data_IF_464968468406
#
_entry.id   IF_464968468406
#
_cell.length_a   1.000
_cell.length_b   1.000
_cell.length_c   1.000
_cell.angle_alpha   90.00
_cell.angle_beta   90.00
_cell.angle_gamma   90.00
#
_symmetry.space_group_name_H-M   'P 1'
#
loop_
_entity.id
_entity.type
_entity.pdbx_description
1 polymer ?
#
# COMPACT_ATOMS: atom_id res chain seq x y z
N UNK A 1 -74.95 -30.03 -5.81
CA UNK A 1 -73.72 -29.36 -5.04
C UNK A 1 -72.71 -28.46 -5.68
N UNK A 2 -72.93 -27.47 -5.64
CA UNK A 2 -71.86 -26.27 -6.32
C UNK A 2 -70.79 -25.86 -4.91
N UNK A 3 -70.15 -25.27 -6.28
CA UNK A 3 -69.18 -24.57 -5.41
C UNK A 3 -67.64 -24.62 -4.57
N UNK A 4 -66.31 -24.32 -4.72
CA UNK A 4 -66.06 -23.22 -5.85
C UNK A 4 -64.85 -23.46 -5.44
N UNK A 5 -63.66 -23.02 -6.97
CA UNK A 5 -62.26 -23.28 -6.65
C UNK A 5 -62.01 -21.92 -6.89
N UNK A 6 -61.12 -21.72 -5.52
CA UNK A 6 -60.66 -20.50 -5.24
C UNK A 6 -58.72 -20.07 -5.87
N UNK A 7 -59.13 -19.16 -6.92
CA UNK A 7 -57.55 -18.74 -7.35
C UNK A 7 -56.70 -18.70 -6.20
N UNK A 8 -55.42 -18.79 -5.95
CA UNK A 8 -54.39 -18.19 -5.36
C UNK A 8 -53.50 -17.86 -6.16
N UNK A 9 -53.42 -16.55 -6.83
CA UNK A 9 -51.98 -16.32 -7.50
C UNK A 9 -52.00 -14.89 -7.41
N UNK A 10 -51.74 -14.09 -6.60
CA UNK A 10 -51.18 -12.64 -6.10
C UNK A 10 -50.50 -12.22 -5.19
N UNK A 11 -49.43 -13.19 -4.62
CA UNK A 11 -48.76 -12.53 -3.26
C UNK A 11 -47.28 -12.67 -3.81
N UNK A 12 -46.82 -13.08 -5.01
CA UNK A 12 -45.71 -13.40 -5.12
C UNK A 12 -44.54 -11.94 -5.79
N UNK A 13 -45.12 -10.93 -6.70
CA UNK A 13 -44.62 -9.81 -7.01
C UNK A 13 -44.76 -8.90 -6.33
N UNK A 14 -44.94 -8.23 -5.21
CA UNK A 14 -44.84 -7.36 -4.14
C UNK A 14 -43.85 -7.42 -3.42
N UNK A 15 -43.21 -8.86 -3.26
CA UNK A 15 -41.94 -9.08 -2.15
C UNK A 15 -40.62 -8.60 -3.16
N UNK A 16 -40.74 -8.60 -4.19
CA UNK A 16 -39.30 -8.14 -5.47
C UNK A 16 -38.85 -6.55 -5.22
N UNK A 17 -40.17 -5.66 -5.27
CA UNK A 17 -40.37 -4.07 -5.20
C UNK A 17 -39.77 -3.66 -3.76
N UNK A 18 -40.11 -4.36 -2.84
CA UNK A 18 -39.77 -4.14 -1.91
C UNK A 18 -38.08 -4.25 -1.29
N UNK A 19 -37.67 -5.55 -1.98
CA UNK A 19 -36.17 -6.43 -1.30
C UNK A 19 -35.23 -4.91 -2.38
N UNK A 20 -35.46 -4.27 -3.28
CA UNK A 20 -34.35 -3.51 -4.38
C UNK A 20 -34.36 -1.86 -3.91
N UNK A 21 -35.31 -1.51 -2.51
CA UNK A 21 -36.05 -0.45 -2.00
C UNK A 21 -35.00 -0.37 -0.39
N UNK A 22 -35.09 -1.67 0.03
CA UNK A 22 -34.30 -1.58 1.05
C UNK A 22 -33.33 -1.27 1.37
N UNK A 23 -32.19 -2.10 -0.18
CA UNK A 23 -30.68 -1.90 -0.14
C UNK A 23 -30.16 -0.46 -0.53
N UNK A 24 -31.30 0.42 -0.68
CA UNK A 24 -30.52 1.65 -1.15
C UNK A 24 -30.54 2.74 -0.18
N UNK A 25 -31.42 2.55 1.26
CA UNK A 25 -31.08 3.23 2.36
C UNK A 25 -29.53 2.66 3.37
N UNK A 26 -29.20 1.74 3.24
CA UNK A 26 -28.37 1.69 4.10
C UNK A 26 -26.39 2.15 3.21
N UNK A 27 -26.84 1.96 2.11
CA UNK A 27 -25.50 2.90 1.46
C UNK A 27 -25.20 4.72 1.55
N UNK A 28 -26.10 5.00 2.67
CA UNK A 28 -25.77 6.56 2.78
C UNK A 28 -25.62 6.82 4.74
N UNK A 29 -25.15 5.66 5.19
CA UNK A 29 -25.37 6.14 6.44
C UNK A 29 -23.20 5.93 6.92
N UNK A 30 -23.14 7.29 6.50
CA UNK A 30 -21.78 8.02 6.89
C UNK A 30 -21.76 7.48 8.10
N UNK A 31 -20.71 6.20 8.39
CA UNK A 31 -20.28 6.18 9.67
C UNK A 31 -19.19 7.40 10.31
N UNK A 32 -19.47 7.64 11.63
CA UNK A 32 -17.74 8.39 12.01
C UNK A 32 -16.76 8.13 11.62
N UNK A 33 -16.33 9.02 10.59
CA UNK A 33 -15.01 8.44 10.54
C UNK A 33 -14.16 8.81 11.54
N UNK A 34 -13.04 7.47 11.69
CA UNK A 34 -12.26 7.45 12.31
C UNK A 34 -10.87 8.13 11.76
N UNK A 35 -10.51 9.46 12.96
CA UNK A 35 -9.60 10.00 12.70
C UNK A 35 -8.74 10.25 14.12
N UNK A 36 -7.37 10.15 13.18
CA UNK A 36 -6.43 10.77 14.21
C UNK A 36 -5.67 11.94 14.46
N UNK A 37 -5.47 12.50 15.70
CA UNK A 37 -4.63 13.82 16.01
C UNK A 37 -3.29 13.60 15.92
N UNK A 38 -2.36 14.18 14.46
CA UNK A 38 -1.03 14.22 14.47
C UNK A 38 -0.59 15.39 14.81
N UNK A 39 0.31 15.35 15.94
CA UNK A 39 1.66 16.43 15.88
C UNK A 39 2.60 15.74 15.82
N UNK A 40 3.62 17.02 15.12
CA UNK A 40 4.46 17.01 14.03
C UNK A 40 5.62 17.60 14.47
N UNK A 41 7.03 16.60 14.83
CA UNK A 41 7.82 17.54 15.07
C UNK A 41 9.80 16.90 14.50
N UNK A 42 10.11 17.93 14.09
CA UNK A 42 11.47 17.95 13.27
C UNK A 42 12.42 17.92 14.82
N UNK A 43 13.39 16.67 14.58
CA UNK A 43 14.28 16.59 15.77
C UNK A 43 14.16 16.84 16.95
N UNK A 44 12.84 16.28 17.46
CA UNK A 44 12.42 16.34 19.18
C UNK A 44 13.45 16.43 20.25
N UNK A 45 13.82 17.86 20.77
CA UNK A 45 14.67 18.40 21.91
C UNK A 45 16.31 18.48 21.36
N UNK A 46 16.53 18.28 19.91
CA UNK A 46 17.36 19.48 19.65
C UNK A 46 17.60 19.97 18.07
N UNK A 47 17.76 21.40 18.38
CA UNK A 47 18.34 21.84 16.87
C UNK A 47 19.51 21.49 16.40
N UNK A 48 18.63 21.32 15.47
CA UNK A 48 19.80 20.70 14.02
C UNK A 48 20.70 19.64 14.26
N UNK A 49 20.39 18.09 14.42
CA UNK A 49 21.42 17.17 14.82
C UNK A 49 23.05 16.82 13.58
N UNK A 50 23.58 16.67 13.65
CA UNK A 50 24.72 16.65 13.06
C UNK A 50 24.63 15.15 12.53
N UNK A 51 24.61 14.78 11.27
CA UNK A 51 25.02 13.28 10.74
C UNK A 51 23.29 12.98 9.91
N UNK A 52 21.90 13.45 10.25
CA UNK A 52 21.34 13.61 9.99
C UNK A 52 19.94 13.99 11.07
N UNK A 53 18.82 14.36 9.76
CA UNK A 53 17.57 14.54 10.61
C UNK A 53 16.68 13.30 11.46
N UNK A 54 15.93 13.41 12.32
CA UNK A 54 14.76 12.51 12.96
C UNK A 54 13.37 13.40 12.90
N UNK A 55 12.57 12.91 12.08
CA UNK A 55 11.08 13.42 12.00
C UNK A 55 10.46 12.34 13.40
N UNK A 56 9.63 12.97 13.54
CA UNK A 56 8.58 12.12 14.36
C UNK A 56 7.08 12.94 14.08
N UNK A 57 6.28 12.09 13.89
CA UNK A 57 4.91 11.96 13.75
C UNK A 57 4.33 11.49 14.82
N UNK A 58 3.58 11.68 15.82
CA UNK A 58 2.56 11.21 16.99
C UNK A 58 1.14 11.50 16.04
N UNK A 59 0.32 10.42 16.29
CA UNK A 59 -0.71 10.04 15.74
C UNK A 59 -1.56 9.15 16.49
N UNK A 60 -2.31 10.23 17.51
CA UNK A 60 -3.08 9.79 18.25
C UNK A 60 -4.76 9.33 18.06
N UNK A 61 -4.77 8.28 18.14
CA UNK A 61 -6.06 7.63 17.69
C UNK A 61 -6.95 7.74 19.45
N UNK A 62 -8.35 6.80 19.40
CA UNK A 62 -9.49 6.89 20.28
C UNK A 62 -8.97 6.35 21.61
N UNK A 63 -8.17 5.38 21.46
CA UNK A 63 -7.27 4.00 22.96
C UNK A 63 -5.75 3.88 22.49
N UNK A 64 -5.30 4.09 21.51
CA UNK A 64 -3.72 4.23 20.74
C UNK A 64 -3.11 5.36 20.56
N UNK A 65 -2.01 4.95 20.42
CA UNK A 65 -0.97 6.20 19.51
C UNK A 65 0.05 5.26 18.08
N UNK A 66 0.02 5.93 17.71
CA UNK A 66 1.00 5.62 16.31
C UNK A 66 2.37 6.18 16.38
N UNK A 67 3.29 5.92 16.90
CA UNK A 67 4.38 6.57 16.15
C UNK A 67 5.57 5.83 14.74
N UNK A 68 5.50 7.27 14.01
CA UNK A 68 6.14 7.59 12.61
C UNK A 68 7.27 7.92 12.86
N UNK A 69 8.56 7.53 13.10
CA UNK A 69 9.89 8.07 13.44
C UNK A 69 10.75 7.86 11.62
N UNK A 70 10.80 8.95 11.35
CA UNK A 70 11.88 8.89 10.10
C UNK A 70 13.05 9.82 9.75
N UNK A 71 13.97 8.77 9.77
CA UNK A 71 15.66 9.50 9.92
C UNK A 71 16.67 9.58 8.29
N UNK A 72 16.83 10.36 8.79
CA UNK A 72 18.21 10.21 6.95
C UNK A 72 19.89 9.80 8.38
N UNK A 73 19.73 9.46 9.44
CA UNK A 73 21.35 9.10 10.12
C UNK A 73 21.35 8.06 9.39
N UNK A 74 22.23 7.46 8.61
CA UNK A 74 22.56 5.99 7.80
C UNK A 74 21.22 6.35 6.70
N UNK A 75 21.41 5.21 6.18
CA UNK A 75 20.19 5.05 5.44
C UNK A 75 18.50 5.32 5.82
N UNK A 76 18.19 5.79 4.81
CA UNK A 76 17.04 6.47 5.01
C UNK A 76 15.92 5.37 5.53
N UNK A 77 14.93 5.59 7.28
CA UNK A 77 14.76 4.45 7.69
C UNK A 77 12.98 5.12 8.30
N UNK A 78 11.73 4.02 7.93
CA UNK A 78 11.13 4.66 8.47
C UNK A 78 11.02 3.83 9.56
N UNK A 79 10.66 3.39 10.66
CA UNK A 79 10.20 3.25 11.97
C UNK A 79 8.60 3.41 12.64
N UNK A 80 7.86 2.37 12.49
CA UNK A 80 6.40 2.75 13.12
C UNK A 80 6.42 2.21 14.47
N UNK A 81 6.16 2.48 15.99
CA UNK A 81 5.59 2.03 16.79
C UNK A 81 4.59 1.89 17.01
N UNK A 82 3.43 1.49 17.48
CA UNK A 82 2.32 1.41 17.83
C UNK A 82 2.03 0.74 19.20
N UNK A 83 1.10 1.72 20.35
CA UNK A 83 1.38 1.70 21.22
C UNK A 83 -0.21 1.99 21.64
N UNK A 84 -0.61 0.67 22.95
CA UNK A 84 -2.21 1.05 23.01
C UNK A 84 -2.30 1.77 24.34
N UNK A 85 -2.04 3.32 24.28
CA UNK A 85 -1.93 4.03 24.82
C UNK A 85 -2.31 5.19 23.91
N UNK A 86 -3.01 6.62 25.30
CA UNK A 86 -2.98 7.49 24.12
C UNK A 86 -1.95 8.73 24.64
N UNK A 87 -1.17 8.51 25.70
CA UNK A 87 -0.46 9.13 26.18
C UNK A 87 0.99 9.01 26.33
N UNK A 88 1.81 7.60 25.29
CA UNK A 88 2.64 7.50 25.21
C UNK A 88 3.69 8.87 24.72
N UNK A 89 4.69 8.70 24.70
CA UNK A 89 6.01 9.89 24.48
C UNK A 89 7.24 9.37 23.90
N UNK A 90 7.78 9.94 23.30
CA UNK A 90 8.79 9.79 22.11
C UNK A 90 10.29 10.12 23.31
N UNK A 91 11.26 10.03 23.67
CA UNK A 91 12.11 10.28 24.39
C UNK A 91 13.86 9.63 23.61
N UNK A 92 14.31 10.98 23.19
CA UNK A 92 15.36 10.39 22.58
C UNK A 92 16.69 11.25 23.33
N UNK A 93 17.75 9.85 23.58
CA UNK A 93 19.06 10.87 24.33
C UNK A 93 20.15 10.80 23.23
N UNK A 94 19.82 12.17 22.83
CA UNK A 94 20.71 12.41 21.60
C UNK A 94 22.35 12.42 21.18
N UNK A 95 23.18 12.10 22.71
CA UNK A 95 24.16 12.22 22.55
C UNK A 95 24.57 10.66 22.14
N UNK A 96 23.55 9.48 22.69
CA UNK A 96 23.91 8.49 22.51
C UNK A 96 23.54 7.77 20.76
N UNK A 97 22.58 8.46 20.69
CA UNK A 97 21.69 8.53 19.19
C UNK A 97 22.44 8.75 18.44
N UNK A 98 23.53 9.57 18.26
CA UNK A 98 24.29 10.48 17.54
C UNK A 98 25.88 8.85 17.49
N UNK A 99 26.06 8.46 18.37
CA UNK A 99 27.26 8.14 18.54
C UNK A 99 27.21 6.55 17.40
N UNK A 100 25.66 6.05 17.00
CA UNK A 100 25.28 4.77 16.54
C UNK A 100 25.57 3.41 16.82
N UNK A 101 26.40 3.75 18.03
CA UNK A 101 26.99 2.09 18.36
C UNK A 101 25.97 1.46 19.37
N UNK A 102 25.19 2.23 20.15
CA UNK A 102 24.54 1.62 21.21
C UNK A 102 22.82 1.80 20.85
N UNK A 103 22.24 0.37 21.63
CA UNK A 103 20.94 0.64 21.53
C UNK A 103 20.30 1.17 22.58
N UNK A 104 18.88 1.48 22.77
CA UNK A 104 18.06 2.33 24.08
C UNK A 104 18.23 3.75 23.91
N UNK A 105 18.97 4.07 23.23
CA UNK A 105 18.85 5.68 22.74
C UNK A 105 17.85 6.59 22.14
N UNK A 106 16.80 5.85 21.28
CA UNK A 106 15.34 5.96 21.14
C UNK A 106 14.32 5.30 21.65
N UNK A 107 13.54 5.48 22.62
CA UNK A 107 12.46 5.01 23.32
C UNK A 107 11.10 5.62 23.29
N UNK A 108 10.15 4.92 23.12
CA UNK A 108 8.78 5.35 23.45
C UNK A 108 8.68 4.38 24.99
N UNK A 109 7.88 5.46 25.76
CA UNK A 109 7.41 5.81 27.33
C UNK A 109 6.26 5.21 27.01
N UNK A 110 5.30 4.67 28.13
CA UNK A 110 5.81 3.68 29.02
C UNK A 110 5.98 2.06 27.89
N UNK A 111 7.66 1.50 27.82
CA UNK A 111 7.61 0.69 27.10
C UNK A 111 6.49 -0.40 27.14
N UNK A 112 6.42 -1.05 28.42
CA UNK A 112 4.97 -1.76 27.99
C UNK A 112 3.62 -1.46 27.61
N UNK A 113 3.52 -0.33 27.17
CA UNK A 113 2.22 -0.17 26.07
C UNK A 113 2.42 -0.52 24.76
N UNK A 114 3.78 -0.60 24.59
CA UNK A 114 4.20 -1.14 22.99
C UNK A 114 3.69 -2.60 22.24
N UNK A 115 2.63 -2.15 21.55
CA UNK A 115 2.27 -3.80 21.14
C UNK A 115 2.71 -4.14 19.98
N UNK A 116 3.51 -3.02 19.11
CA UNK A 116 3.71 -3.80 17.45
C UNK A 116 5.17 -2.92 17.31
N UNK A 117 6.01 -2.87 16.89
CA UNK A 117 7.19 -1.98 16.39
C UNK A 117 7.54 -2.69 14.44
N UNK A 118 8.08 -1.97 14.23
CA UNK A 118 8.45 -2.51 12.94
C UNK A 118 9.39 -1.05 12.19
N UNK A 119 10.79 -0.82 11.58
CA UNK A 119 11.51 -0.21 10.51
C UNK A 119 11.22 -0.76 8.98
N UNK A 120 11.51 0.06 8.38
CA UNK A 120 11.41 -0.21 6.93
C UNK A 120 12.63 0.67 6.23
N UNK A 121 13.54 0.08 5.70
CA UNK A 121 14.80 0.52 5.86
C UNK A 121 14.66 0.78 3.87
N UNK A 122 15.14 1.89 3.44
CA UNK A 122 15.68 2.01 1.89
C UNK A 122 17.31 1.72 1.83
N UNK A 123 17.70 0.26 1.69
CA UNK A 123 19.07 0.14 2.04
C UNK A 123 20.25 0.49 0.79
N UNK A 124 19.08 0.02 -0.14
CA UNK A 124 20.76 0.08 -1.45
C UNK A 124 19.95 0.41 -2.91
N UNK A 125 20.39 0.92 -3.30
CA UNK A 125 19.90 1.21 -4.97
C UNK A 125 20.91 0.50 -5.54
N UNK A 126 20.31 -0.69 -6.56
CA UNK A 126 21.18 -1.92 -7.33
C UNK A 126 21.18 -1.26 -8.72
N UNK A 127 21.74 -1.69 -9.58
CA UNK A 127 22.11 -0.90 -11.53
C UNK A 127 22.56 -2.10 -12.24
N UNK A 128 22.09 -3.01 -13.06
CA UNK A 128 22.76 -3.47 -13.58
C UNK A 128 22.24 -3.41 -15.66
N UNK A 129 23.36 -3.95 -16.66
CA UNK A 129 23.20 -3.44 -17.87
C UNK A 129 22.23 -4.73 -17.76
N UNK A 130 21.39 -4.03 -18.80
CA UNK A 130 20.33 -5.16 -19.37
C UNK A 130 20.10 -5.30 -20.49
N UNK A 131 21.40 -5.82 -21.29
CA UNK A 131 21.84 -6.42 -22.29
C UNK A 131 20.98 -6.61 -23.05
N UNK A 132 20.28 -7.78 -22.69
CA UNK A 132 19.69 -8.66 -23.50
C UNK A 132 18.08 -8.23 -23.58
N UNK A 133 17.27 -7.29 -22.63
CA UNK A 133 16.24 -6.70 -22.54
C UNK A 133 15.49 -7.70 -21.67
N UNK A 134 15.96 -8.62 -20.87
CA UNK A 134 15.37 -9.31 -20.43
C UNK A 134 14.28 -8.79 -18.90
N UNK A 135 14.71 -7.71 -18.44
CA UNK A 135 14.48 -7.09 -17.32
C UNK A 135 14.17 -8.16 -15.80
N UNK A 136 15.41 -8.62 -15.89
CA UNK A 136 15.90 -9.85 -14.76
C UNK A 136 17.54 -9.30 -14.39
N UNK A 137 17.63 -8.98 -13.51
CA UNK A 137 18.27 -8.78 -12.77
C UNK A 137 19.41 -10.32 -12.22
N UNK A 138 20.81 -10.45 -13.38
CA UNK A 138 21.30 -11.72 -13.10
C UNK A 138 22.65 -11.28 -12.30
N UNK A 139 23.69 -12.01 -11.86
CA UNK A 139 24.75 -12.05 -11.17
C UNK A 139 25.30 -10.49 -11.25
N UNK A 140 25.02 -9.78 -12.56
CA UNK A 140 26.16 -8.84 -12.77
C UNK A 140 25.74 -7.60 -12.82
N UNK A 141 25.52 -7.14 -11.46
CA UNK A 141 24.87 -5.42 -10.92
C UNK A 141 26.32 -5.14 -10.73
N UNK A 142 26.30 -3.72 -11.26
CA UNK A 142 27.08 -2.72 -10.76
C UNK A 142 27.10 -2.69 -9.29
N UNK A 143 28.62 -2.24 -8.97
CA UNK A 143 28.71 -1.67 -7.28
C UNK A 143 27.73 -1.31 -6.79
N UNK A 144 26.68 -1.93 -5.79
CA UNK A 144 25.46 -0.99 -4.75
C UNK A 144 25.64 0.32 -4.42
N UNK A 145 24.81 1.56 -4.82
CA UNK A 145 24.64 2.80 -4.20
C UNK A 145 24.23 2.40 -2.84
N UNK A 146 25.32 2.06 -1.78
CA UNK A 146 24.92 2.03 0.00
C UNK A 146 24.69 3.36 0.44
N UNK A 147 22.91 3.17 0.93
CA UNK A 147 22.37 4.00 1.30
C UNK A 147 22.98 5.03 2.61
N UNK A 148 23.43 3.93 3.39
CA UNK A 148 23.96 4.81 4.43
C UNK A 148 25.23 5.61 4.40
N UNK A 149 25.86 5.51 3.20
CA UNK A 149 26.85 6.62 2.79
C UNK A 149 26.56 7.44 1.70
N UNK A 150 25.18 7.84 2.12
CA UNK A 150 24.97 9.10 0.78
C UNK A 150 24.66 10.09 1.65
N UNK A 151 25.11 11.17 1.12
CA UNK A 151 24.96 12.60 2.04
C UNK A 151 23.81 13.00 1.74
N UNK A 152 22.63 12.48 2.44
CA UNK A 152 21.22 13.31 2.83
C UNK A 152 21.41 15.27 2.78
N UNK A 153 19.87 15.36 1.94
CA UNK A 153 19.42 17.21 2.70
C UNK A 153 18.63 16.96 3.95
N UNK A 154 18.96 18.47 4.33
CA UNK A 154 18.04 18.68 5.24
C UNK A 154 16.70 18.03 5.01
N UNK A 155 15.64 17.59 5.79
CA UNK A 155 14.51 17.71 5.62
C UNK A 155 13.59 18.74 5.54
N UNK A 156 12.86 18.62 4.15
CA UNK A 156 12.19 19.90 4.13
C UNK A 156 10.13 19.07 4.78
N UNK A 157 9.60 19.94 5.36
CA UNK A 157 8.13 19.67 5.65
C UNK A 157 7.06 20.55 5.09
N UNK A 158 5.88 20.04 5.09
CA UNK A 158 5.06 20.71 4.60
C UNK A 158 3.65 19.91 5.13
N UNK A 159 3.33 20.16 6.42
CA UNK A 159 2.33 19.71 7.22
C UNK A 159 2.59 18.09 7.74
N UNK A 160 1.99 17.32 7.56
CA UNK A 160 2.32 15.85 7.96
C UNK A 160 3.52 15.14 6.66
N UNK A 161 3.94 15.88 6.05
CA UNK A 161 4.85 15.47 4.94
C UNK A 161 5.96 16.00 4.97
N UNK A 162 7.30 15.00 5.14
CA UNK A 162 8.55 15.28 4.97
C UNK A 162 9.31 14.69 3.57
N UNK A 163 9.73 15.55 2.83
CA UNK A 163 10.84 15.40 1.57
C UNK A 163 12.64 15.17 2.25
N UNK A 164 12.99 14.29 1.96
CA UNK A 164 14.22 13.90 2.09
C UNK A 164 14.79 13.99 0.83
N UNK A 165 16.27 13.90 -0.02
CA UNK A 165 16.80 14.42 -1.09
C UNK A 165 18.10 13.83 -1.04
N UNK A 166 19.17 12.93 -1.56
CA UNK A 166 20.42 12.88 -1.46
C UNK A 166 21.45 14.31 -2.31
N UNK A 167 22.15 14.92 -1.83
CA UNK A 167 22.80 15.85 -2.21
C UNK A 167 23.29 16.24 -3.74
N UNK A 168 23.79 15.03 -3.97
CA UNK A 168 24.69 14.37 -5.10
C UNK A 168 24.19 13.01 -5.59
N UNK A 169 23.43 12.32 -6.21
CA UNK A 169 23.74 10.75 -6.59
C UNK A 169 23.91 10.40 -7.90
N UNK A 170 25.47 10.21 -8.19
CA UNK A 170 25.40 10.21 -10.01
C UNK A 170 25.10 11.56 -10.49
N UNK A 171 25.02 12.67 -10.40
CA UNK A 171 24.65 13.54 -11.31
C UNK A 171 23.05 13.88 -11.28
N UNK A 172 22.63 13.09 -10.33
CA UNK A 172 20.65 13.28 -9.70
C UNK A 172 20.80 13.36 -8.78
N UNK A 173 19.78 12.84 -8.11
CA UNK A 173 18.78 12.80 -6.61
C UNK A 173 18.26 11.22 -6.70
N UNK A 174 18.24 10.78 -5.21
CA UNK A 174 17.09 10.20 -5.02
C UNK A 174 16.46 10.45 -3.95
N UNK A 175 15.28 10.91 -4.11
CA UNK A 175 14.33 11.43 -3.20
C UNK A 175 13.44 10.29 -2.30
N UNK A 176 12.79 10.87 -0.82
CA UNK A 176 12.04 9.87 -0.12
C UNK A 176 11.25 10.87 0.29
N UNK A 177 9.59 10.80 0.06
CA UNK A 177 8.80 11.27 0.78
C UNK A 177 8.01 10.23 1.64
N UNK A 178 8.04 10.91 3.15
CA UNK A 178 7.07 10.08 3.91
C UNK A 178 5.82 11.34 4.03
N UNK A 179 4.36 10.71 3.91
CA UNK A 179 3.18 11.32 4.23
C UNK A 179 2.57 10.57 5.21
N UNK A 180 2.23 11.29 6.10
CA UNK A 180 1.39 10.78 7.69
C UNK A 180 -0.16 11.65 7.21
N UNK A 181 -1.10 10.39 7.65
CA UNK A 181 -2.62 10.43 7.30
C UNK A 181 -3.24 10.48 8.70
N UNK A 182 -4.24 11.69 8.82
CA UNK A 182 -5.14 11.62 9.77
C UNK A 182 -6.09 10.26 9.78
N UNK A 183 -6.44 10.28 8.50
CA UNK A 183 -7.90 10.50 7.74
C UNK A 183 -7.75 9.17 7.07
N UNK A 184 -8.89 8.23 6.36
CA UNK A 184 -9.20 7.80 5.19
C UNK A 184 -9.20 8.59 4.06
N UNK A 185 -8.18 8.16 2.93
CA UNK A 185 -8.48 9.09 1.86
C UNK A 185 -7.33 8.77 1.14
N UNK A 186 -7.16 8.89 -0.41
CA UNK A 186 -6.26 9.05 -1.18
C UNK A 186 -5.40 10.47 -1.39
N UNK A 187 -4.39 9.92 -1.66
CA UNK A 187 -3.29 11.07 -2.61
C UNK A 187 -3.81 11.49 -4.37
N UNK A 188 -3.56 12.62 -4.12
CA UNK A 188 -3.58 12.84 -5.97
C UNK A 188 -2.61 12.41 -7.06
N UNK A 189 -1.37 12.48 -6.37
CA UNK A 189 -0.10 11.33 -7.06
C UNK A 189 -0.37 9.78 -7.52
N UNK A 190 -0.23 9.69 -8.50
CA UNK A 190 -0.43 7.82 -8.92
C UNK A 190 0.46 7.31 -7.73
N UNK A 191 0.53 6.17 -7.31
CA UNK A 191 -0.75 4.80 -7.88
C UNK A 191 -1.80 5.10 -7.00
N UNK A 192 -2.27 6.56 -6.34
CA UNK A 192 -3.41 7.11 -6.11
C UNK A 192 -3.92 5.69 -4.67
N UNK A 193 -3.12 4.93 -3.89
CA UNK A 193 -3.20 3.84 -3.20
C UNK A 193 -3.97 4.70 -1.63
N UNK A 194 -4.63 3.61 -1.46
CA UNK A 194 -6.12 4.19 -0.50
C UNK A 194 -5.14 4.00 0.78
N UNK A 195 -4.94 4.68 1.72
CA UNK A 195 -4.88 5.33 3.35
C UNK A 195 -5.76 5.25 3.90
N UNK A 196 -5.12 4.95 4.99
CA UNK A 196 -6.51 5.58 6.59
C UNK A 196 -4.80 6.31 7.50
N UNK A 197 -5.89 6.45 8.75
CA UNK A 197 -5.24 7.10 9.37
C UNK A 197 -4.17 6.42 10.54
N UNK A 198 -3.93 4.56 10.43
CA UNK A 198 -3.20 3.68 10.54
C UNK A 198 -2.35 3.61 9.70
N UNK A 199 -2.23 3.97 8.44
CA UNK A 199 -1.00 4.13 7.25
C UNK A 199 -0.25 5.17 7.35
N UNK A 200 0.94 4.98 6.53
CA UNK A 200 1.72 6.49 6.19
C UNK A 200 2.41 5.53 4.83
N UNK A 201 2.52 7.07 3.81
CA UNK A 201 3.28 6.85 2.69
C UNK A 201 4.36 7.08 2.86
N UNK A 202 5.08 6.17 1.79
CA UNK A 202 6.77 6.72 1.15
C UNK A 202 6.63 6.46 -0.01
N UNK A 203 7.06 7.79 -0.58
CA UNK A 203 7.28 7.88 -2.00
C UNK A 203 8.85 7.48 -2.26
N UNK A 204 9.55 6.95 -3.35
CA UNK A 204 10.59 6.83 -3.39
C UNK A 204 10.75 6.79 -5.09
N UNK A 205 11.77 8.16 -5.34
CA UNK A 205 12.06 8.35 -6.92
C UNK A 205 13.58 9.12 -7.41
N UNK A 206 14.22 8.53 -8.20
CA UNK A 206 15.41 9.15 -8.96
C UNK A 206 14.73 10.22 -9.46
N UNK A 207 15.59 10.74 -9.86
CA UNK A 207 15.18 12.07 -10.69
C UNK A 207 16.51 12.71 -10.96
N UNK A 208 16.81 12.26 -12.68
CA UNK A 208 18.36 12.56 -12.92
C UNK A 208 19.50 11.85 -13.13
N UNK A 209 19.60 10.76 -12.39
CA UNK A 209 20.44 9.65 -11.48
C UNK A 209 21.01 9.38 -13.29
N UNK A 210 22.61 9.41 -13.43
CA UNK A 210 23.25 9.57 -14.74
C UNK A 210 23.13 7.37 -14.72
N UNK A 211 22.56 7.11 -15.44
CA UNK A 211 23.02 5.28 -15.87
C UNK A 211 24.49 5.03 -16.22
N UNK A 212 25.04 4.06 -15.45
CA UNK A 212 26.45 3.36 -15.80
C UNK A 212 26.53 2.90 -17.18
N UNK A 213 25.70 2.38 -17.80
CA UNK A 213 25.48 1.71 -18.62
C UNK A 213 24.06 2.25 -19.95
N UNK A 214 23.86 2.19 -20.77
CA UNK A 214 23.09 2.83 -21.83
C UNK A 214 21.81 2.13 -21.73
N UNK A 215 22.12 0.61 -20.96
CA UNK A 215 20.46 -0.38 -20.78
C UNK A 215 20.52 -0.66 -19.71
N UNK A 216 21.09 0.35 -18.91
CA UNK A 216 20.74 0.38 -17.38
C UNK A 216 19.02 -0.05 -16.58
N UNK A 217 19.01 -0.41 -15.91
CA UNK A 217 17.83 -1.03 -15.02
C UNK A 217 17.99 -0.82 -13.70
N UNK A 218 17.11 -0.09 -12.80
CA UNK A 218 17.25 -0.02 -11.60
C UNK A 218 16.55 -1.38 -10.43
N UNK A 219 17.20 -1.29 -9.13
CA UNK A 219 16.40 -1.88 -8.60
C UNK A 219 16.65 -1.05 -6.78
N UNK A 220 15.63 -1.53 -5.95
CA UNK A 220 15.74 -0.94 -4.82
C UNK A 220 15.60 -1.86 -3.63
N UNK A 221 16.63 -2.23 -3.26
CA UNK A 221 16.75 -3.14 -1.71
C UNK A 221 16.14 -2.57 -0.56
N UNK A 222 14.58 -2.99 -0.29
CA UNK A 222 14.10 -2.84 0.61
C UNK A 222 14.61 -4.07 2.29
N UNK A 223 14.35 -3.29 2.97
CA UNK A 223 15.21 -4.20 4.63
C UNK A 223 13.72 -3.74 5.72
N UNK A 224 13.38 -4.55 6.21
CA UNK A 224 12.22 -4.72 7.27
C UNK A 224 12.94 -5.09 8.39
N UNK A 225 12.99 -4.40 9.47
CA UNK A 225 13.61 -4.77 10.93
C UNK A 225 12.37 -4.97 11.68
N UNK A 226 12.26 -5.69 12.96
CA UNK A 226 10.90 -5.41 13.39
C UNK A 226 11.54 -6.25 14.60
N UNK A 227 10.26 -6.22 16.14
CA UNK A 227 10.65 -7.33 17.19
C UNK A 227 9.88 -8.50 16.98
N UNK A 228 8.78 -8.97 17.69
CA UNK A 228 8.39 -9.75 17.48
C UNK A 228 7.37 -9.80 15.94
N UNK A 229 6.30 -10.65 15.42
CA UNK A 229 5.62 -10.63 13.87
C UNK A 229 6.55 -10.06 13.03
N UNK A 230 7.81 -10.27 12.78
CA UNK A 230 8.92 -9.86 11.36
C UNK A 230 7.65 -9.95 10.25
N UNK A 231 8.06 -8.96 9.22
CA UNK A 231 7.34 -9.45 7.95
C UNK A 231 8.36 -9.93 6.98
N UNK A 232 7.41 -11.46 6.87
CA UNK A 232 8.47 -12.62 6.27
C UNK A 232 7.90 -13.48 4.99
N UNK A 233 6.54 -12.90 4.48
CA UNK A 233 6.01 -13.01 3.37
C UNK A 233 5.08 -11.70 3.10
N UNK A 234 5.13 -11.94 1.55
CA UNK A 234 4.64 -11.61 0.14
C UNK A 234 3.29 -11.71 -0.31
N UNK A 235 2.15 -11.56 0.12
CA UNK A 235 0.86 -12.03 -0.63
C UNK A 235 0.63 -11.01 -1.53
N UNK A 236 0.01 -11.75 -2.70
CA UNK A 236 -0.20 -10.90 -4.00
C UNK A 236 -1.94 -11.10 -3.73
N UNK A 237 -2.41 -9.91 -4.23
CA UNK A 237 -4.16 -10.05 -3.98
C UNK A 237 -4.65 -9.50 -5.35
N UNK A 238 -5.72 -9.48 -5.92
CA UNK A 238 -6.19 -9.64 -7.26
C UNK A 238 -7.31 -8.78 -7.14
N UNK A 239 -7.89 -8.43 -7.63
CA UNK A 239 -9.25 -7.59 -7.56
C UNK A 239 -9.05 -7.28 -9.35
N UNK A 240 -10.77 -7.30 -9.36
CA UNK A 240 -10.79 -6.34 -11.00
C UNK A 240 -11.32 -5.33 -10.77
N UNK A 241 -11.06 -4.21 -9.53
CA UNK A 241 -11.74 -2.81 -9.43
C UNK A 241 -10.30 -2.42 -9.99
N UNK A 242 -9.93 -1.28 -11.00
CA UNK A 242 -9.32 -0.47 -10.93
C UNK A 242 -9.89 0.98 -11.45
N UNK A 243 -11.01 1.61 -10.62
CA UNK A 243 -11.32 2.72 -10.59
C UNK A 243 -10.30 3.90 -9.81
N UNK A 244 -9.52 3.78 -9.42
CA UNK A 244 -8.24 4.79 -8.71
C UNK A 244 -6.94 4.62 -8.91
N UNK A 245 -6.87 2.87 -10.03
CA UNK A 245 -5.53 2.66 -10.59
C UNK A 245 -5.93 2.09 -11.59
N UNK A 246 -6.15 2.47 -12.84
CA UNK A 246 -6.80 2.22 -14.13
C UNK A 246 -5.22 1.04 -14.60
N UNK A 247 -5.81 -0.24 -15.27
CA UNK A 247 -4.89 -1.53 -15.55
C UNK A 247 -4.18 -1.95 -14.51
N UNK A 248 -4.23 -1.39 -12.91
CA UNK A 248 -3.82 -2.47 -12.24
C UNK A 248 -4.80 -2.77 -11.35
N UNK A 249 -4.67 -4.71 -11.46
CA UNK A 249 -5.31 -5.35 -11.13
C UNK A 249 -4.67 -6.31 -9.68
N UNK A 250 -4.01 -5.87 -9.12
CA UNK A 250 -3.22 -6.41 -7.93
C UNK A 250 -2.47 -5.47 -7.05
N UNK A 251 -2.40 -6.01 -6.21
CA UNK A 251 -1.91 -5.45 -4.74
C UNK A 251 -0.38 -5.84 -4.11
N UNK A 252 0.69 -5.79 -3.98
CA UNK A 252 1.63 -6.66 -3.01
C UNK A 252 1.49 -6.16 -1.71
N UNK A 253 1.37 -7.22 -0.68
CA UNK A 253 1.25 -7.04 0.37
C UNK A 253 2.41 -7.79 1.27
N UNK A 254 3.41 -7.24 1.98
CA UNK A 254 4.27 -7.73 2.70
C UNK A 254 3.91 -7.39 3.94
N UNK A 255 4.16 -8.73 4.47
CA UNK A 255 2.78 -8.99 6.07
C UNK A 255 3.68 -9.55 6.52
N UNK A 256 3.39 -10.03 8.17
CA UNK A 256 3.48 -11.22 9.06
C UNK A 256 2.89 -12.39 8.52
N UNK A 257 3.22 -13.18 9.36
CA UNK A 257 2.61 -14.80 9.20
C UNK A 257 1.19 -14.88 10.19
N UNK A 258 1.48 -13.99 11.86
CA UNK A 258 0.51 -14.23 12.56
C UNK A 258 -0.60 -13.71 12.51
N UNK A 259 -1.70 -13.85 13.68
CA UNK A 259 -3.20 -13.52 13.80
C UNK A 259 -3.07 -12.31 14.68
N UNK A 260 -1.59 -11.90 15.36
CA UNK A 260 -1.84 -11.00 15.89
C UNK A 260 -2.30 -9.27 15.08
N UNK A 261 -1.85 -8.36 16.20
CA UNK A 261 -1.47 -7.34 15.54
C UNK A 261 -0.23 -6.53 14.50
N UNK A 262 -0.35 -6.92 13.54
CA UNK A 262 0.61 -6.98 12.63
C UNK A 262 0.93 -6.01 11.96
N UNK A 263 1.65 -5.48 11.36
CA UNK A 263 2.34 -4.63 10.67
C UNK A 263 2.42 -4.81 9.02
N UNK A 264 2.02 -3.90 8.11
CA UNK A 264 2.31 -3.86 6.45
C UNK A 264 3.15 -3.30 6.09
N UNK A 265 3.09 -3.71 4.82
CA UNK A 265 3.63 -2.85 3.47
C UNK A 265 3.43 -3.18 2.32
N UNK A 266 2.32 -1.77 1.92
CA UNK A 266 1.84 -2.53 0.79
C UNK A 266 2.36 -1.86 -0.45
N UNK A 267 2.25 -2.43 -1.82
CA UNK A 267 2.33 -1.55 -2.83
C UNK A 267 1.26 -2.41 -4.43
N UNK A 268 1.53 -1.14 -5.01
CA UNK A 268 0.97 -1.64 -6.20
C UNK A 268 2.02 -2.09 -7.04
N UNK A 269 2.16 -3.07 -8.01
CA UNK A 269 3.24 -3.80 -9.01
C UNK A 269 3.65 -2.73 -9.67
N UNK A 270 3.48 -1.42 -9.68
CA UNK A 270 4.04 -0.57 -10.71
C UNK A 270 4.89 0.32 -10.05
N UNK A 271 5.47 1.33 -11.33
CA UNK A 271 6.22 2.49 -11.08
C UNK A 271 5.98 3.86 -12.28
N UNK A 272 6.32 4.80 -12.00
CA UNK A 272 6.10 5.44 -13.08
C UNK A 272 7.55 6.56 -13.24
N UNK A 273 7.33 6.79 -14.58
CA UNK A 273 8.85 7.25 -15.49
C UNK A 273 8.64 8.66 -15.44
N UNK A 274 8.15 9.44 -14.80
CA UNK A 274 8.06 10.71 -15.29
C UNK A 274 6.73 11.49 -13.67
N UNK A 275 7.45 12.63 -13.36
CA UNK A 275 7.03 13.37 -11.92
C UNK A 275 5.25 13.28 -12.35
N UNK A 276 4.98 13.86 -13.46
CA UNK A 276 3.70 13.77 -13.74
C UNK A 276 3.54 13.13 -14.95
N UNK A 277 2.56 11.22 -14.44
CA UNK A 277 3.37 10.57 -15.14
C UNK A 277 1.60 10.33 -16.12
N UNK A 278 1.72 10.41 -17.32
CA UNK A 278 0.24 9.90 -18.32
C UNK A 278 0.46 8.05 -18.30
N UNK A 279 -0.83 7.30 -18.55
CA UNK A 279 -0.68 5.93 -18.15
C UNK A 279 0.14 4.99 -18.93
N UNK A 280 0.57 5.48 -20.08
CA UNK A 280 2.26 5.71 -21.01
C UNK A 280 2.94 5.35 -20.06
N UNK A 281 3.16 6.10 -19.32
CA UNK A 281 4.53 5.74 -18.43
C UNK A 281 4.59 5.66 -17.15
N UNK A 282 3.34 4.32 -16.93
CA UNK A 282 3.56 3.17 -16.16
C UNK A 282 4.72 2.54 -16.41
N UNK A 283 4.90 1.72 -15.45
CA UNK A 283 6.35 0.37 -15.87
C UNK A 283 6.14 -0.68 -14.64
N UNK A 284 5.36 -2.00 -14.91
CA UNK A 284 5.69 -2.74 -13.83
C UNK A 284 6.48 -2.86 -13.04
N UNK A 285 6.37 -3.04 -11.66
CA UNK A 285 7.72 -3.77 -11.09
C UNK A 285 7.37 -5.14 -10.38
N UNK A 286 8.38 -6.12 -10.23
CA UNK A 286 8.48 -7.01 -9.63
C UNK A 286 9.30 -6.91 -8.54
N UNK A 287 9.41 -8.15 -7.36
CA UNK A 287 9.91 -8.45 -5.75
C UNK A 287 10.50 -9.47 -5.95
N UNK A 288 11.48 -9.61 -5.06
CA UNK A 288 11.61 -10.79 -5.09
C UNK A 288 11.11 -11.78 -3.75
N UNK A 289 11.45 -12.81 -3.38
CA UNK A 289 10.98 -13.28 -2.38
C UNK A 289 11.66 -12.98 -1.42
N UNK A 290 10.76 -12.23 -0.03
CA UNK A 290 11.47 -12.15 1.26
C UNK A 290 12.62 -12.92 1.61
N UNK A 291 13.75 -12.72 2.36
CA UNK A 291 15.17 -13.41 2.99
C UNK A 291 14.97 -12.53 3.74
N UNK A 292 16.40 -13.78 5.01
CA UNK A 292 17.03 -13.33 5.81
C UNK A 292 18.34 -12.91 5.38
N UNK A 293 18.59 -11.42 5.23
CA UNK A 293 20.17 -11.32 4.65
C UNK A 293 20.93 -11.56 5.57
N UNK A 294 22.10 -12.54 4.97
CA UNK A 294 23.31 -12.93 5.18
C UNK A 294 23.88 -12.22 6.37
N UNK A 295 23.81 -10.85 6.65
CA UNK A 295 24.46 -10.76 7.71
C UNK A 295 23.47 -9.16 8.29
N UNK A 296 22.71 -9.92 9.23
CA UNK A 296 22.09 -9.04 10.17
C UNK A 296 22.61 -7.76 10.94
N UNK A 297 23.57 -8.14 10.95
CA UNK A 297 24.91 -6.89 12.09
C UNK A 297 24.79 -5.52 11.11
N UNK A 298 24.73 -5.84 9.73
CA UNK A 298 25.07 -4.86 8.53
C UNK A 298 23.27 -4.28 8.46
N UNK A 299 22.20 -4.97 8.78
CA UNK A 299 21.18 -4.11 8.56
C UNK A 299 20.94 -3.24 9.70
N UNK A 300 21.73 -3.72 11.17
CA UNK A 300 21.68 -2.62 12.02
C UNK A 300 22.19 -1.49 11.99
N UNK A 301 23.73 -1.93 11.32
CA UNK A 301 24.43 -1.10 11.14
C UNK A 301 24.14 -0.09 10.04
N UNK A 302 23.25 -0.34 9.21
CA UNK A 302 22.80 0.66 8.31
C UNK A 302 22.16 1.77 8.82
N UNK A 303 21.51 1.70 9.78
CA UNK A 303 20.41 2.29 10.08
C UNK A 303 20.30 2.90 11.79
N UNK A 304 21.04 3.94 11.83
CA UNK A 304 21.36 4.99 13.44
C UNK A 304 19.95 4.63 13.88
N UNK A 305 19.05 4.72 13.45
CA UNK A 305 17.19 4.79 13.90
C UNK A 305 16.94 3.42 14.60
N UNK A 306 17.81 2.04 13.58
CA UNK A 306 17.38 0.58 14.40
C UNK A 306 18.22 0.14 15.18
N UNK A 307 19.41 0.74 15.21
CA UNK A 307 20.35 0.63 16.13
C UNK A 307 19.81 1.33 17.83
N UNK A 308 19.33 2.57 17.17
CA UNK A 308 18.81 3.65 18.76
C UNK A 308 17.57 2.88 19.30
N UNK A 309 16.81 2.03 17.95
CA UNK A 309 15.72 1.91 18.98
C UNK A 309 15.41 0.45 19.31
N UNK A 310 16.35 -0.78 18.80
CA UNK A 310 16.31 -1.91 18.38
C UNK A 310 17.61 -2.61 19.27
N UNK A 311 17.67 -3.54 20.49
CA UNK A 311 18.90 -4.34 20.87
C UNK A 311 19.26 -5.36 19.70
N UNK A 312 18.14 -6.38 19.56
CA UNK A 312 18.45 -7.67 18.11
C UNK A 312 17.26 -8.02 17.57
N UNK A 313 17.11 -6.88 16.83
CA UNK A 313 15.48 -7.04 15.59
C UNK A 313 16.00 -8.36 14.56
N UNK A 314 14.61 -9.14 14.70
CA UNK A 314 14.40 -9.84 12.88
C UNK A 314 14.55 -8.97 11.71
N UNK A 315 15.25 -9.11 10.95
CA UNK A 315 15.38 -8.57 9.45
C UNK A 315 14.99 -9.79 8.34
N UNK A 316 14.25 -8.78 7.72
CA UNK A 316 14.12 -9.34 5.81
C UNK A 316 14.02 -8.45 5.20
N UNK A 317 14.83 -8.64 4.17
CA UNK A 317 15.19 -7.87 2.72
C UNK A 317 14.34 -8.69 1.62
N UNK A 318 13.93 -7.88 1.01
CA UNK A 318 13.40 -8.06 -0.56
C UNK A 318 13.98 -6.80 -1.36
N UNK A 319 14.01 -7.07 -3.03
CA UNK A 319 14.18 -6.41 -3.87
C UNK A 319 13.62 -6.09 -4.84
N UNK A 320 13.31 -4.69 -5.47
CA UNK A 320 12.03 -4.28 -5.80
C UNK A 320 12.69 -4.01 -7.40
N UNK A 321 12.39 -4.46 -8.59
CA UNK A 321 12.90 -4.50 -9.79
C UNK A 321 12.17 -3.44 -10.60
N UNK A 322 12.28 -3.01 -11.49
CA UNK A 322 11.42 -2.06 -12.24
C UNK A 322 11.76 -2.12 -14.22
N UNK A 323 10.58 -2.19 -14.60
CA UNK A 323 10.48 -2.73 -16.63
C UNK A 323 10.44 -3.76 -16.39
N UNK A 324 9.39 -4.09 -17.71
CA UNK A 324 9.57 -5.38 -18.48
C UNK A 324 10.44 -5.18 -19.32
N UNK A 325 10.60 -6.70 -20.46
CA UNK A 325 11.06 -6.69 -21.47
C UNK A 325 10.54 -5.78 -22.46
N UNK A 326 11.30 -5.16 -23.53
CA UNK A 326 10.83 -4.49 -24.20
C UNK A 326 10.41 -3.20 -24.14
N UNK A 327 10.48 -2.62 -22.86
CA UNK A 327 10.33 -1.34 -22.47
C UNK A 327 11.34 -0.42 -22.43
N UNK A 328 10.79 0.79 -22.94
CA UNK A 328 12.49 2.10 -22.60
C UNK A 328 13.18 1.57 -21.30
N UNK A 329 14.53 1.64 -21.62
CA UNK A 329 15.66 1.85 -20.18
C UNK A 329 15.36 3.21 -19.54
N UNK A 330 16.00 3.02 -17.96
CA UNK A 330 16.17 3.99 -17.38
C UNK A 330 16.08 5.35 -17.94
N UNK A 331 17.54 5.60 -19.17
CA UNK A 331 17.77 6.67 -19.99
C UNK A 331 17.20 7.65 -20.30
N UNK A 332 15.91 6.68 -20.63
CA UNK A 332 15.29 7.63 -21.69
C UNK A 332 14.04 8.63 -21.07
N UNK A 333 14.13 8.28 -19.92
CA UNK A 333 13.13 9.84 -19.65
C UNK A 333 14.34 10.26 -17.57
N UNK A 334 15.21 8.85 -17.63
CA UNK A 334 16.09 9.42 -15.88
C UNK A 334 15.15 10.03 -14.50
N UNK A 335 14.38 9.05 -15.10
CA UNK A 335 13.02 9.29 -13.67
C UNK A 335 12.31 7.99 -13.59
N UNK A 336 12.10 7.81 -11.81
CA UNK A 336 10.97 6.47 -11.71
C UNK A 336 11.32 6.85 -10.17
N UNK A 337 9.79 6.55 -10.64
CA UNK A 337 8.92 6.57 -8.86
C UNK A 337 8.51 5.62 -8.42
N UNK A 338 8.41 5.11 -7.07
CA UNK A 338 7.94 3.87 -6.37
C UNK A 338 7.50 4.62 -4.93
N UNK A 339 5.89 3.87 -5.34
CA UNK A 339 5.33 4.19 -4.03
C UNK A 339 4.68 3.20 -3.08
N UNK A 340 4.53 3.35 -1.82
CA UNK A 340 4.32 1.94 -0.86
C UNK A 340 3.91 2.52 0.25
N UNK A 341 2.77 1.84 1.13
CA UNK A 341 2.25 1.95 2.20
C UNK A 341 2.98 1.15 3.42
N UNK A 342 3.18 1.69 4.62
CA UNK A 342 3.52 1.14 5.47
C UNK A 342 2.17 1.61 7.02
N UNK A 343 1.88 0.62 7.45
CA UNK A 343 0.85 0.92 8.51
C UNK A 343 0.82 -0.10 9.59
N UNK A 344 -0.02 -0.24 10.34
CA UNK A 344 -0.66 -1.38 11.48
C UNK A 344 -2.28 -1.70 11.20
N UNK A 345 -1.79 -3.05 11.74
CA UNK A 345 -3.58 -3.94 11.20
C UNK A 345 -3.96 -4.26 9.92
N UNK A 346 -5.22 -4.58 9.57
CA UNK A 346 -5.36 -4.56 7.81
C UNK A 346 -5.14 -3.49 6.83
N UNK A 347 -4.31 -4.21 6.01
CA UNK A 347 -4.24 -3.44 4.95
C UNK A 347 -5.27 -2.42 4.15
N UNK A 348 -5.86 -1.33 3.59
CA UNK A 348 -6.55 -1.07 2.81
C UNK A 348 -6.59 -1.52 1.32
N UNK A 349 -8.05 -2.14 1.26
CA UNK A 349 -8.56 -2.81 0.02
C UNK A 349 -9.22 -1.92 -0.62
N UNK A 350 -9.10 -1.90 -1.98
CA UNK A 350 -10.12 -1.21 -2.82
C UNK A 350 -11.51 -1.90 -2.82
N UNK A 351 -12.41 -0.94 -3.08
CA UNK A 351 -14.10 -1.92 -2.97
C UNK A 351 -14.92 -0.69 -4.23
N UNK A 352 -15.38 -1.60 -5.03
CA UNK A 352 -16.32 -0.62 -5.80
C UNK A 352 -16.83 0.52 -5.42
N UNK A 353 -17.08 1.77 -6.01
CA UNK A 353 -17.91 2.94 -5.99
C UNK A 353 -18.88 2.57 -5.51
N UNK A 354 -19.98 2.95 -4.98
CA UNK A 354 -21.66 2.69 -5.14
C UNK A 354 -21.70 3.57 -6.18
N UNK A 355 -21.44 4.03 -7.38
CA UNK A 355 -21.49 4.78 -8.34
C UNK A 355 -21.44 3.13 -9.73
N UNK A 356 -19.98 2.61 -9.88
CA UNK A 356 -19.93 1.46 -10.67
C UNK A 356 -20.50 0.25 -9.77
N UNK A 357 -21.02 0.38 -8.35
CA UNK A 357 -22.04 -1.09 -8.09
C UNK A 357 -23.73 -0.96 -8.79
N UNK A 358 -24.07 0.75 -9.09
CA UNK A 358 -25.47 1.11 -9.51
C UNK A 358 -24.71 1.27 -10.79
N UNK A 359 -24.27 1.08 -11.55
CA UNK A 359 -24.00 0.78 -13.16
C UNK A 359 -23.82 -0.93 -13.17
N UNK A 360 -23.21 -1.38 -12.89
CA UNK A 360 -23.60 -3.04 -12.61
C UNK A 360 -25.26 -3.52 -11.96
N UNK A 361 -25.37 -3.00 -11.50
CA UNK A 361 -27.02 -3.04 -10.96
C UNK A 361 -27.57 -2.78 -11.99
N UNK A 362 -27.91 -2.09 -12.73
CA UNK A 362 -28.37 -1.72 -13.60
C UNK A 362 -28.61 -2.30 -15.12
N UNK A 363 -27.22 -2.32 -15.34
CA UNK A 363 -26.83 -2.90 -16.48
C UNK A 363 -26.65 -4.53 -16.47
N UNK A 364 -26.69 -5.59 -15.71
CA UNK A 364 -26.77 -7.07 -16.18
C UNK A 364 -28.26 -6.93 -14.59
N UNK A 365 -28.77 -6.22 -14.58
CA UNK A 365 -30.34 -6.23 -13.76
C UNK A 365 -31.29 -6.24 -14.65
N UNK A 366 -31.26 -5.12 -15.57
CA UNK A 366 -32.46 -5.48 -16.06
C UNK A 366 -32.50 -6.30 -17.29
N UNK A 367 -31.48 -6.81 -17.94
CA UNK A 367 -31.57 -7.30 -19.04
C UNK A 367 -32.12 -8.91 -17.92
N UNK A 368 -31.68 -9.53 -16.95
CA UNK A 368 -32.09 -10.85 -15.85
C UNK A 368 -33.82 -10.63 -15.35
N UNK A 369 -33.67 -9.53 -15.68
CA UNK A 369 -35.24 -8.96 -15.39
C UNK A 369 -36.07 -9.05 -16.50
N UNK A 370 -36.20 -9.21 -17.50
CA UNK A 370 -37.01 -9.02 -18.95
C UNK A 370 -36.25 -10.15 -19.07
N UNK A 371 -35.44 -11.18 -18.70
CA UNK A 371 -35.64 -12.45 -19.15
C UNK A 371 -36.15 -13.30 -18.52
N UNK A 372 -36.39 -13.27 -17.38
CA UNK A 372 -36.97 -13.75 -16.47
C UNK A 372 -38.61 -13.74 -16.97
N UNK A 373 -39.31 -12.20 -16.99
CA UNK A 373 -40.66 -11.78 -17.25
C UNK A 373 -41.31 -12.47 -18.21
N UNK A 374 -39.53 -12.46 -19.33
CA UNK A 374 -39.94 -12.61 -21.16
C UNK A 374 -40.55 -14.43 -20.64
N UNK A 375 -39.36 -15.14 -20.26
CA UNK A 375 -40.18 -16.98 -19.91
C UNK A 375 -40.68 -16.71 -19.05
N UNK A 376 -41.67 -16.32 -18.06
CA UNK A 376 -42.63 -16.18 -17.17
C UNK A 376 -43.82 -16.52 -18.09
N UNK A 377 -43.94 -14.75 -19.36
CA UNK A 377 -45.02 -14.76 -20.12
C UNK A 377 -45.04 -16.27 -20.98
N UNK A 378 -43.91 -16.58 -21.57
CA UNK A 378 -43.96 -17.55 -22.60
C UNK A 378 -44.76 -18.99 -21.86
N UNK A 379 -43.98 -19.13 -20.99
CA UNK A 379 -44.63 -20.21 -20.40
C UNK A 379 -46.25 -20.10 -19.84
N UNK A 380 -46.78 -18.75 -19.29
CA UNK A 380 -47.75 -19.04 -19.20
C UNK A 380 -48.72 -18.69 -20.87
N UNK A 381 -48.29 -18.47 -21.57
CA UNK A 381 -49.02 -18.40 -22.99
C UNK A 381 -48.64 -19.64 -23.61
N UNK A 382 -48.01 -20.61 -23.34
CA UNK A 382 -47.75 -22.23 -23.73
C UNK A 382 -48.99 -22.96 -23.18
N UNK A 383 -48.96 -22.70 -21.50
CA UNK A 383 -50.35 -23.50 -21.01
C UNK A 383 -51.81 -22.84 -20.86
N UNK A 384 -51.93 -21.61 -21.72
CA UNK A 384 -53.09 -20.98 -21.82
C UNK A 384 -53.80 -21.57 -23.55
N UNK A 385 -52.54 -22.12 -24.40
CA UNK A 385 -52.80 -22.27 -25.66
C UNK A 385 -53.80 -24.18 -25.61
N UNK A 386 -54.98 -24.08 -25.32
CA UNK A 386 -55.63 -25.45 -25.66
C UNK A 386 -55.25 -26.23 -26.37
N UNK A 387 -54.89 -27.54 -25.84
CA UNK A 387 -54.79 -28.47 -26.95
C UNK A 387 -56.14 -28.55 -27.91
N UNK A 388 -55.83 -27.86 -29.07
CA UNK A 388 -56.75 -27.93 -30.21
C UNK A 388 -56.15 -28.45 -31.02
N UNK A 389 -56.21 -30.01 -30.75
CA UNK A 389 -55.97 -30.84 -32.14
C UNK A 389 -56.40 -32.13 -31.12
N UNK A 390 -57.94 -31.99 -31.20
CA UNK A 390 -59.00 -33.16 -31.22
C UNK A 390 -58.85 -33.84 -32.31
N UNK A 391 -58.28 -34.99 -32.12
CA UNK A 391 -58.28 -36.65 -33.32
C UNK A 391 -59.96 -36.82 -33.54
N UNK A 392 -59.82 -36.12 -35.21
CA UNK A 392 -61.53 -36.77 -35.12
C UNK A 392 -61.06 -38.04 -36.24
N UNK A 393 -61.98 -39.45 -35.33
CA UNK A 393 -61.29 -40.62 -35.92
C UNK A 393 -62.57 -41.05 -36.95
N UNK A 394 -61.91 -41.30 -38.24
CA UNK A 394 -62.71 -41.69 -39.08
C UNK A 394 -63.16 -43.35 -38.72
N UNK A 395 -64.43 -43.43 -38.98
CA UNK A 395 -65.32 -44.82 -39.41
C UNK A 395 -66.42 -43.86 -39.75
#
# INVERSE_FOLDING_TARGET
MAAVKTNSCRVSSLFFLFSVFSLSQSLFNGGETFRRKLEVVLNPGRLSPPGGDLLHVRAVGDNDTLHYLFCSQGAPTLLLVHTNTTTSTLKVDWDKFLERNVSGSLKVEPESSIVYSKAVVVSRLLEYDDVNDTAEATSDLFPPYDLQNVSWSRMNLSGSSALLCSSALNNGSLCLQLSVFAEEGRDQPWPRLLHTGNSSQLAVWLDGVLPRATRSRFLLELQAAGGANPLNSVEVKRSIDDEYSPSVFQVSQWMSNSSEVGGFVQWRPVAYRRSSPALEEVTPCRHSSPRRPSDEAAVSAASGLIKAFYDEPETFALNVSFGLSGEPFYNSTRFLRWTVLVGVGAPPMDTFSPLVLAIMAVGLGTPMILLLLGGVYVCIRKRAAPSAAGYDPIN
#
